data_IF_481617090623
#
_entry.id   IF_481617090623
#
_cell.length_a   1.000
_cell.length_b   1.000
_cell.length_c   1.000
_cell.angle_alpha   90.00
_cell.angle_beta   90.00
_cell.angle_gamma   90.00
#
_symmetry.space_group_name_H-M   'P 1'
#
loop_
_entity.id
_entity.type
_entity.pdbx_description
1 polymer ?
#
# COMPACT_ATOMS: atom_id res chain seq x y z
N UNK A 1 13.60 12.58 4.01
CA UNK A 1 13.03 11.47 3.15
C UNK A 1 13.23 12.01 1.30
N UNK A 2 13.66 11.01 0.64
CA UNK A 2 13.35 11.41 -0.62
C UNK A 2 11.91 10.60 -1.42
N UNK A 3 11.28 11.50 -1.14
CA UNK A 3 9.98 10.76 -2.19
C UNK A 3 10.29 10.08 -3.47
N UNK A 4 10.22 9.04 -3.37
CA UNK A 4 10.72 8.30 -4.89
C UNK A 4 9.36 8.46 -6.23
N UNK A 5 9.66 9.30 -6.60
CA UNK A 5 8.23 9.73 -7.62
C UNK A 5 8.28 8.28 -8.32
N UNK A 6 6.93 7.43 -8.35
CA UNK A 6 6.65 6.66 -8.99
C UNK A 6 5.92 6.33 -10.69
N UNK A 7 5.90 7.42 -11.08
CA UNK A 7 5.63 8.14 -12.34
C UNK A 7 6.06 9.01 -12.63
N UNK A 8 6.39 9.17 -14.29
CA UNK A 8 6.62 9.90 -15.12
C UNK A 8 5.59 11.29 -15.07
N UNK A 9 4.54 11.01 -15.00
CA UNK A 9 3.58 12.19 -14.70
C UNK A 9 3.85 13.29 -14.06
N UNK A 10 4.28 12.22 -12.84
CA UNK A 10 4.51 13.45 -11.20
C UNK A 10 5.73 14.07 -11.77
N UNK A 11 6.94 13.92 -12.07
CA UNK A 11 8.28 14.23 -12.66
C UNK A 11 7.48 15.22 -14.01
N UNK A 12 7.14 14.77 -14.87
CA UNK A 12 6.43 16.07 -15.72
C UNK A 12 6.04 17.39 -15.04
N UNK A 13 4.96 17.16 -14.11
CA UNK A 13 4.21 18.60 -13.43
C UNK A 13 5.46 19.30 -12.53
N UNK A 14 6.22 18.45 -11.78
CA UNK A 14 7.29 19.96 -11.22
C UNK A 14 8.31 19.79 -12.23
N UNK A 15 8.33 19.41 -13.34
CA UNK A 15 9.47 19.97 -14.69
C UNK A 15 8.61 20.87 -15.18
N UNK A 16 7.47 21.17 -14.87
CA UNK A 16 6.26 22.44 -15.55
C UNK A 16 5.63 21.88 -16.98
N UNK A 17 5.72 20.64 -17.03
CA UNK A 17 6.10 20.25 -18.71
C UNK A 17 4.39 20.31 -19.41
N UNK A 18 3.18 20.89 -18.59
CA UNK A 18 2.17 20.86 -18.77
C UNK A 18 1.93 22.49 -18.55
N UNK A 19 2.54 23.46 -17.89
CA UNK A 19 2.31 25.29 -17.41
C UNK A 19 1.36 25.70 -18.92
N UNK A 20 1.44 25.00 -19.84
CA UNK A 20 1.47 26.04 -21.25
C UNK A 20 0.27 24.87 -22.01
N UNK A 21 0.23 24.16 -21.63
CA UNK A 21 -1.19 23.03 -21.88
C UNK A 21 -2.40 23.39 -21.28
N UNK A 22 -3.17 23.54 -22.27
CA UNK A 22 -5.28 23.70 -21.99
C UNK A 22 -5.80 22.57 -21.50
N UNK A 23 -5.39 21.35 -22.08
CA UNK A 23 -5.89 20.15 -21.94
C UNK A 23 -4.92 19.39 -22.06
N UNK A 24 -5.36 18.23 -21.39
CA UNK A 24 -4.83 17.22 -21.36
C UNK A 24 -5.87 15.82 -21.25
N UNK A 25 -5.60 15.00 -22.17
CA UNK A 25 -5.57 13.70 -22.74
C UNK A 25 -4.93 12.34 -22.13
N UNK A 26 -5.83 11.34 -21.54
CA UNK A 26 -4.95 10.21 -21.24
C UNK A 26 -5.87 9.08 -21.42
N UNK A 27 -5.21 7.93 -22.42
CA UNK A 27 -6.35 6.65 -22.21
C UNK A 27 -4.95 5.54 -21.95
N UNK A 28 -6.11 4.19 -21.39
CA UNK A 28 -5.66 3.61 -20.83
C UNK A 28 -6.19 1.82 -21.60
N UNK A 29 -5.27 1.08 -21.77
CA UNK A 29 -6.07 -0.11 -21.99
C UNK A 29 -6.41 -1.07 -21.17
N UNK A 30 -7.91 -1.42 -21.20
CA UNK A 30 -8.43 -2.62 -20.55
C UNK A 30 -8.69 -4.09 -21.34
N UNK A 31 -8.67 -4.76 -19.99
CA UNK A 31 -8.80 -6.32 -20.61
C UNK A 31 -10.37 -6.22 -21.62
N UNK A 32 -10.09 -7.04 -22.52
CA UNK A 32 -11.45 -7.60 -23.05
C UNK A 32 -12.21 -7.95 -22.97
N UNK A 33 -12.36 -8.77 -20.90
CA UNK A 33 -13.54 -9.17 -20.32
C UNK A 33 -14.44 -7.58 -19.71
N UNK A 34 -14.05 -6.48 -19.91
CA UNK A 34 -14.88 -5.80 -19.75
C UNK A 34 -16.00 -5.38 -20.58
N UNK A 35 -15.62 -6.19 -22.09
CA UNK A 35 -16.89 -6.54 -23.25
C UNK A 35 -17.03 -5.07 -23.62
N UNK A 36 -16.35 -4.04 -23.77
CA UNK A 36 -16.92 -2.65 -24.40
C UNK A 36 -15.33 -2.56 -25.17
N UNK A 37 -15.06 -1.75 -26.79
CA UNK A 37 -14.18 -1.49 -27.16
C UNK A 37 -13.75 0.35 -26.31
N UNK A 38 -14.54 0.66 -25.71
CA UNK A 38 -13.80 2.11 -25.24
C UNK A 38 -14.77 2.78 -24.12
N UNK A 39 -14.25 3.37 -23.37
CA UNK A 39 -15.12 3.73 -22.23
C UNK A 39 -14.47 5.29 -21.72
N UNK A 40 -15.61 6.27 -21.97
CA UNK A 40 -15.13 7.62 -21.43
C UNK A 40 -15.93 7.87 -20.28
N UNK A 41 -14.89 8.86 -19.28
CA UNK A 41 -15.47 8.99 -18.35
C UNK A 41 -15.23 7.92 -16.70
N UNK A 42 -14.50 7.22 -17.26
CA UNK A 42 -14.05 6.13 -15.81
C UNK A 42 -13.03 7.05 -14.82
N UNK A 43 -13.69 6.24 -13.63
CA UNK A 43 -12.30 7.43 -12.71
C UNK A 43 -11.42 6.31 -12.34
N UNK A 44 -10.31 6.46 -12.18
CA UNK A 44 -9.17 5.77 -11.85
C UNK A 44 -8.58 5.80 -10.29
N UNK A 45 -8.55 5.17 -9.41
CA UNK A 45 -8.38 5.25 -8.02
C UNK A 45 -6.55 5.62 -7.87
N UNK A 46 -6.57 6.53 -7.34
CA UNK A 46 -5.31 6.59 -6.10
C UNK A 46 -4.66 5.64 -6.01
N UNK A 47 -3.59 5.68 -5.12
CA UNK A 47 -2.66 4.94 -4.40
C UNK A 47 -1.51 5.24 -3.77
N UNK A 48 -1.11 4.79 -2.95
CA UNK A 48 -0.17 4.89 -1.57
C UNK A 48 0.62 3.59 -1.57
N UNK A 49 1.82 3.58 -1.70
CA UNK A 49 2.98 2.30 -1.89
C UNK A 49 3.78 2.84 -0.40
N UNK A 50 3.57 1.40 0.19
CA UNK A 50 4.48 0.98 1.31
C UNK A 50 5.67 -0.03 1.31
N UNK A 51 6.78 0.48 2.12
CA UNK A 51 7.38 -0.72 2.69
C UNK A 51 7.22 -0.89 4.05
N UNK A 52 7.19 -2.04 4.31
CA UNK A 52 6.84 -2.54 5.97
C UNK A 52 8.02 -3.00 6.37
N UNK A 53 8.80 -3.06 7.67
CA UNK A 53 9.95 -3.57 7.83
C UNK A 53 9.83 -3.90 9.45
N UNK A 54 9.26 -5.13 10.07
CA UNK A 54 9.33 -5.91 11.38
C UNK A 54 10.92 -6.53 11.70
N UNK A 55 10.49 -5.78 12.72
CA UNK A 55 12.25 -6.13 13.27
C UNK A 55 11.70 -7.05 14.60
N UNK A 56 12.49 -8.47 14.57
CA UNK A 56 12.52 -8.76 15.45
C UNK A 56 13.86 -9.51 16.00
N UNK A 57 14.06 -10.56 16.99
CA UNK A 57 15.10 -11.14 17.87
C UNK A 57 15.53 -12.83 17.15
N UNK A 58 16.37 -13.01 16.45
CA UNK A 58 16.78 -14.39 15.74
C UNK A 58 17.36 -15.16 17.44
N UNK A 59 16.97 -16.64 17.57
CA UNK A 59 16.84 -17.40 18.06
C UNK A 59 16.81 -18.95 17.46
N UNK A 60 17.41 -20.28 17.76
CA UNK A 60 17.10 -21.13 17.22
C UNK A 60 15.82 -21.63 17.75
N UNK A 61 15.30 -22.37 16.75
CA UNK A 61 13.77 -22.25 17.01
C UNK A 61 13.29 -23.64 17.35
N UNK A 62 14.34 -24.73 17.41
CA UNK A 62 14.03 -25.68 18.22
C UNK A 62 14.66 -26.08 19.57
N UNK A 63 15.21 -25.25 19.80
CA UNK A 63 16.34 -25.01 20.95
C UNK A 63 15.79 -23.84 22.02
N UNK A 64 16.10 -22.79 21.93
CA UNK A 64 15.78 -21.83 22.71
C UNK A 64 14.72 -20.72 22.19
N UNK A 65 13.52 -20.88 21.74
CA UNK A 65 12.38 -19.78 20.69
C UNK A 65 12.18 -19.04 21.74
N UNK A 66 11.94 -19.40 22.88
CA UNK A 66 12.00 -18.02 24.46
C UNK A 66 12.52 -16.96 24.86
N UNK A 67 13.80 -16.96 23.85
CA UNK A 67 14.75 -16.00 23.76
C UNK A 67 15.11 -15.33 22.41
N UNK A 68 13.75 -15.55 21.39
CA UNK A 68 13.63 -14.52 20.62
C UNK A 68 12.47 -13.40 20.17
N UNK A 69 12.01 -12.97 19.14
CA UNK A 69 11.04 -12.04 19.22
C UNK A 69 10.42 -12.32 17.86
N UNK A 70 9.77 -13.33 16.92
CA UNK A 70 9.28 -13.60 15.85
C UNK A 70 8.83 -12.41 15.24
N UNK A 71 9.40 -11.70 14.06
CA UNK A 71 8.97 -10.26 13.06
C UNK A 71 8.01 -11.12 12.12
N UNK A 72 8.02 -12.54 12.01
CA UNK A 72 6.66 -13.02 10.78
C UNK A 72 5.19 -13.12 12.16
N UNK A 73 5.50 -13.28 13.16
CA UNK A 73 4.24 -13.33 14.02
C UNK A 73 3.79 -12.23 14.32
N UNK A 74 4.79 -11.10 14.19
CA UNK A 74 4.11 -9.68 14.72
C UNK A 74 3.41 -9.48 12.55
N UNK A 75 4.15 -9.95 11.92
CA UNK A 75 3.40 -9.72 10.68
C UNK A 75 2.04 -10.19 10.40
N UNK A 76 1.74 -11.17 11.20
CA UNK A 76 0.62 -12.17 10.28
C UNK A 76 -0.47 -10.97 11.63
N UNK A 77 0.04 -10.89 12.61
CA UNK A 77 -1.20 -10.46 13.62
C UNK A 77 -1.52 -8.89 12.80
N UNK A 78 -0.60 -8.10 12.70
CA UNK A 78 -0.84 -6.93 11.85
C UNK A 78 -1.47 -7.28 10.43
N UNK A 79 -1.47 -8.49 9.78
CA UNK A 79 -1.92 -8.09 8.53
C UNK A 79 -3.49 -8.62 8.77
N UNK A 80 -3.73 -9.69 9.95
CA UNK A 80 -5.12 -9.62 10.56
C UNK A 80 -6.18 -8.74 10.71
N UNK A 81 -5.13 -7.97 11.61
CA UNK A 81 -5.42 -7.42 12.04
C UNK A 81 -6.46 -5.91 10.73
N UNK A 82 -5.34 -5.81 9.81
CA UNK A 82 -6.14 -5.38 8.68
C UNK A 82 -6.91 -5.64 7.88
N UNK A 83 -6.93 -7.11 7.71
CA UNK A 83 -7.97 -8.08 7.01
C UNK A 83 -9.40 -7.72 7.82
N UNK A 84 -9.31 -7.40 9.33
CA UNK A 84 -10.89 -6.99 9.57
C UNK A 84 -11.14 -5.34 9.69
N UNK A 85 -9.85 -5.10 9.70
CA UNK A 85 -10.74 -3.11 9.03
C UNK A 85 -11.36 -3.43 7.88
N UNK A 86 -11.39 -4.23 7.28
CA UNK A 86 -12.11 -3.71 5.74
C UNK A 86 -13.70 -4.20 6.47
N UNK A 87 -14.01 -4.40 7.59
CA UNK A 87 -15.57 -3.98 7.55
C UNK A 87 -15.56 -2.90 7.89
N UNK A 88 -14.95 -1.59 8.05
CA UNK A 88 -14.94 -0.62 8.04
C UNK A 88 -14.33 0.31 6.77
N UNK A 89 -14.37 -0.18 5.67
CA UNK A 89 -14.32 0.67 4.57
C UNK A 89 -15.85 0.44 3.83
N UNK A 90 -15.88 2.03 3.33
CA UNK A 90 -17.10 2.34 2.92
C UNK A 90 -16.68 1.50 1.46
N UNK A 91 -18.36 1.39 0.55
CA UNK A 91 -18.27 1.12 -0.38
C UNK A 91 -18.02 1.77 -1.62
N UNK A 92 -18.37 2.52 -1.16
CA UNK A 92 -18.42 3.92 -2.34
C UNK A 92 -16.86 4.91 -2.59
N UNK A 93 -16.52 4.27 -1.60
CA UNK A 93 -14.56 4.76 -1.42
C UNK A 93 -13.82 3.42 -2.76
N UNK A 94 -14.25 2.38 -2.86
CA UNK A 94 -13.80 1.70 -3.71
C UNK A 94 -12.04 1.29 -3.05
N UNK A 95 -11.85 0.89 -1.65
CA UNK A 95 -10.63 0.86 -1.33
C UNK A 95 -10.42 -0.36 -1.74
N UNK A 96 -9.16 -0.71 -1.84
CA UNK A 96 -8.55 -1.89 -2.24
C UNK A 96 -6.73 -1.75 -1.27
N UNK A 97 -6.84 -2.65 -0.11
CA UNK A 97 -5.06 -3.14 0.47
C UNK A 97 -4.81 -4.40 -0.12
N UNK A 98 -3.89 -4.16 -0.45
CA UNK A 98 -3.05 -5.35 -1.11
C UNK A 98 -1.38 -5.52 -0.66
N UNK A 99 -0.71 -6.90 -0.56
CA UNK A 99 0.73 -6.82 -0.15
C UNK A 99 0.99 -8.44 -0.92
N UNK A 100 2.06 -7.98 -0.76
CA UNK A 100 3.32 -9.26 -0.85
C UNK A 100 4.36 -9.26 0.51
N UNK A 101 4.66 -10.45 0.62
CA UNK A 101 6.09 -10.60 1.48
C UNK A 101 6.84 -10.84 0.72
N UNK A 102 7.94 -9.62 1.13
CA UNK A 102 9.27 -10.12 0.20
C UNK A 102 10.17 -10.52 0.72
N UNK A 103 10.36 -10.64 1.83
CA UNK A 103 10.94 -11.30 3.20
C UNK A 103 10.60 -11.86 4.13
N UNK A 104 10.59 -12.74 4.43
CA UNK A 104 9.46 -13.76 5.69
C UNK A 104 10.75 -14.47 6.28
N UNK A 105 11.86 -14.89 6.57
CA UNK A 105 12.73 -15.20 7.37
C UNK A 105 13.88 -15.70 6.87
N UNK A 106 14.81 -16.37 7.68
CA UNK A 106 15.96 -17.25 6.88
C UNK A 106 16.14 -18.57 6.45
N UNK A 107 15.51 -19.48 7.75
CA UNK A 107 15.03 -20.50 7.39
C UNK A 107 14.42 -21.55 8.28
N UNK A 108 13.60 -22.72 8.18
CA UNK A 108 12.72 -23.29 9.46
C UNK A 108 13.12 -23.57 10.62
N UNK A 109 14.13 -23.39 11.01
CA UNK A 109 14.93 -23.64 12.39
C UNK A 109 15.17 -22.50 12.90
N UNK A 110 15.06 -21.14 12.57
CA UNK A 110 15.52 -20.22 13.16
C UNK A 110 13.85 -19.13 13.01
N UNK A 111 14.09 -18.50 14.12
CA UNK A 111 12.88 -17.40 14.63
C UNK A 111 13.38 -16.08 13.73
N UNK A 112 12.07 -15.92 12.72
CA UNK A 112 12.74 -14.75 12.10
C UNK A 112 12.53 -13.48 12.80
N UNK A 113 13.63 -12.83 12.29
CA UNK A 113 13.83 -11.52 13.25
C UNK A 113 13.76 -10.19 11.86
N UNK A 114 13.18 -10.60 11.00
CA UNK A 114 13.45 -9.55 9.84
C UNK A 114 11.74 -10.39 8.80
N UNK A 115 11.15 -9.56 8.40
CA UNK A 115 9.75 -9.43 7.89
C UNK A 115 10.17 -8.28 6.84
N UNK A 116 9.76 -8.44 5.74
CA UNK A 116 9.84 -6.86 4.57
C UNK A 116 8.64 -7.41 3.72
N UNK A 117 7.70 -6.27 3.80
CA UNK A 117 6.40 -6.05 3.16
C UNK A 117 6.36 -5.00 2.33
N UNK A 118 5.84 -5.22 0.98
CA UNK A 118 5.70 -3.93 0.24
C UNK A 118 4.03 -4.06 0.07
N UNK A 119 3.05 -3.07 0.33
CA UNK A 119 1.79 -2.75 0.03
C UNK A 119 1.49 -1.71 -0.63
N UNK A 120 0.46 -1.53 -1.28
CA UNK A 120 -0.23 -0.61 -1.83
C UNK A 120 -1.63 -0.80 -1.35
N UNK A 121 -2.51 0.97 -0.95
CA UNK A 121 -3.57 1.11 -0.59
C UNK A 121 -3.97 2.16 -1.77
N UNK A 122 -5.04 1.78 -2.28
CA UNK A 122 -5.97 2.07 -2.91
C UNK A 122 -7.15 2.88 -3.30
N UNK A 123 -7.68 4.06 -3.31
CA UNK A 123 -9.16 4.32 -3.13
C UNK A 123 -9.43 5.88 -4.37
N UNK A 124 -10.41 5.62 -4.25
CA UNK A 124 -11.31 6.58 -5.11
C UNK A 124 -10.81 8.08 -4.55
N UNK A 125 -10.62 8.77 -3.15
CA UNK A 125 -9.96 9.88 -3.15
C UNK A 125 -8.91 9.80 -2.25
N UNK A 126 -9.01 11.23 -2.17
CA UNK A 126 -7.65 11.12 -1.37
C UNK A 126 -7.93 11.18 0.04
N UNK A 127 -9.22 11.47 0.60
CA UNK A 127 -9.33 11.32 2.10
C UNK A 127 -9.50 10.01 2.84
N UNK A 128 -9.97 9.00 1.65
CA UNK A 128 -10.10 8.07 1.82
C UNK A 128 -9.39 6.96 1.81
N UNK A 129 -7.98 7.54 0.86
CA UNK A 129 -6.50 7.06 1.37
C UNK A 129 -6.31 7.38 2.35
N UNK A 130 -6.30 8.68 2.65
CA UNK A 130 -5.44 8.96 3.85
C UNK A 130 -6.39 8.28 5.14
N UNK A 131 -7.26 8.15 5.54
CA UNK A 131 -8.23 7.62 6.38
C UNK A 131 -7.65 5.73 6.46
N UNK A 132 -7.71 5.20 5.43
CA UNK A 132 -6.78 3.81 5.39
C UNK A 132 -5.85 3.88 5.94
N UNK A 133 -4.91 4.71 5.45
CA UNK A 133 -3.67 5.24 5.31
C UNK A 133 -3.16 4.53 7.26
N UNK A 134 -4.44 5.45 7.73
CA UNK A 134 -3.73 5.50 8.68
C UNK A 134 -4.29 4.21 9.78
N UNK A 135 -5.17 3.82 9.42
CA UNK A 135 -6.18 2.46 9.90
C UNK A 135 -4.66 1.62 9.42
N UNK A 136 -4.33 1.25 8.69
CA UNK A 136 -2.91 0.15 8.51
C UNK A 136 -1.60 0.64 9.04
N UNK A 137 -1.61 2.21 9.28
CA UNK A 137 -0.13 2.24 10.29
C UNK A 137 -0.25 1.57 11.79
N UNK A 138 -1.93 2.15 12.13
CA UNK A 138 -2.26 1.45 13.63
C UNK A 138 -2.60 0.05 13.47
N UNK A 139 -2.56 -0.76 12.59
CA UNK A 139 -2.96 -2.11 12.67
C UNK A 139 -0.99 -2.68 12.60
N UNK A 140 -0.67 -2.22 12.32
CA UNK A 140 1.13 -2.43 11.56
C UNK A 140 1.87 -2.36 13.06
N UNK A 141 1.57 -1.08 13.67
CA UNK A 141 1.92 -0.86 15.03
C UNK A 141 1.37 -1.65 15.99
N UNK A 142 0.19 -2.02 16.05
CA UNK A 142 -0.06 -2.87 16.91
C UNK A 142 -0.36 -4.33 16.83
N UNK A 143 0.26 -5.00 15.57
CA UNK A 143 0.63 -6.28 15.62
C UNK A 143 2.19 -6.42 16.23
N UNK A 144 3.28 -5.33 15.79
CA UNK A 144 4.70 -5.10 16.44
C UNK A 144 4.50 -5.05 17.52
N UNK A 145 3.38 -4.14 18.54
CA UNK A 145 3.32 -3.83 19.76
C UNK A 145 2.88 -5.49 20.42
N UNK A 146 2.02 -6.49 19.53
CA UNK A 146 1.39 -7.52 20.81
C UNK A 146 2.34 -8.43 20.62
N UNK A 147 3.57 -8.51 19.89
CA UNK A 147 4.79 -9.46 19.06
C UNK A 147 6.21 -8.72 20.72
N UNK A 148 5.72 -8.07 21.10
CA UNK A 148 7.00 -7.19 21.48
C UNK A 148 7.90 -7.00 19.87
N UNK A 149 7.83 -6.75 18.96
CA UNK A 149 8.64 -6.48 17.74
C UNK A 149 8.76 -5.35 17.71
N UNK A 150 9.99 -4.81 16.60
CA UNK A 150 10.01 -3.60 16.45
C UNK A 150 9.53 -3.77 14.93
N UNK A 151 8.54 -2.34 14.52
CA UNK A 151 8.41 -1.86 12.83
C UNK A 151 8.75 -0.50 12.43
N UNK A 152 9.18 -0.65 11.17
CA UNK A 152 9.23 0.47 10.62
C UNK A 152 8.41 0.74 8.98
N UNK A 153 7.81 1.59 9.26
CA UNK A 153 7.20 1.93 7.54
C UNK A 153 7.49 2.95 6.67
N UNK A 154 7.34 2.69 5.76
CA UNK A 154 7.87 3.80 4.81
C UNK A 154 7.30 3.99 3.26
N UNK A 155 7.11 5.08 3.60
CA UNK A 155 6.05 5.69 2.25
C UNK A 155 6.94 5.67 0.83
N UNK A 156 6.86 4.72 0.28
CA UNK A 156 7.16 4.79 -0.93
C UNK A 156 6.71 5.54 -2.18
N UNK A 157 6.10 6.01 -2.08
CA UNK A 157 5.05 7.20 -3.22
C UNK A 157 4.14 6.49 -3.86
N UNK A 158 3.17 7.53 -4.50
CA UNK A 158 1.98 6.99 -4.95
C UNK A 158 1.62 8.41 -5.84
N UNK A 159 0.31 7.92 -6.57
CA UNK A 159 -0.48 9.08 -7.07
C UNK A 159 -2.08 9.36 -6.49
N UNK A 160 -2.21 10.52 -7.16
CA UNK A 160 -4.11 10.50 -6.60
C UNK A 160 -4.55 10.30 -7.80
N UNK A 161 -6.36 10.08 -7.13
CA UNK A 161 -6.95 9.45 -8.00
C UNK A 161 -6.99 10.61 -8.96
N UNK A 162 -7.99 9.71 -10.58
CA UNK A 162 -7.91 10.59 -11.59
C UNK A 162 -9.57 11.46 -11.36
N UNK A 163 -9.32 12.40 -11.04
CA UNK A 163 -10.70 13.44 -11.53
C UNK A 163 -10.78 13.92 -13.05
N UNK A 164 -12.42 13.74 -13.51
CA UNK A 164 -12.68 13.77 -14.42
C UNK A 164 -13.38 15.32 -14.64
N UNK A 165 -12.99 16.01 -15.79
CA UNK A 165 -13.38 17.02 -15.86
C UNK A 165 -15.18 16.72 -16.90
N UNK A 166 -16.57 17.14 -15.79
CA UNK A 166 -17.56 16.54 -16.75
C UNK A 166 -17.88 17.73 -17.72
N UNK A 167 -17.26 18.76 -17.85
CA UNK A 167 -17.61 19.73 -19.30
C UNK A 167 -16.81 18.87 -20.49
N UNK A 168 -15.91 18.51 -20.16
CA UNK A 168 -15.16 17.55 -21.04
C UNK A 168 -15.60 16.34 -21.79
N UNK A 169 -16.51 15.77 -20.59
CA UNK A 169 -16.86 14.17 -20.62
C UNK A 169 -18.58 13.78 -21.12
N UNK A 170 -18.72 15.38 -21.22
CA UNK A 170 -20.46 15.24 -22.14
C UNK A 170 -20.65 15.24 -22.72
#
# INVERSE_FOLDING_TARGET
>A
NKLTYMSGKQEMIKLKAFDDIDLVLSCHSMPPSYGYLSEVNSSLNGFLGKKIIFKGVSTHAGFNPCDGINALNAANVALNAIAYLRETFKEEDAIRVHYVITEGGAGVNSVPDRVVIDMYIRARTLDAIKDVDAKVDRALRGGALAIGAGVEIINTGGYLPLVQDDKLTS
#
